data_IF_352192060916
#
_entry.id   IF_352192060916
#
_cell.length_a   1.000
_cell.length_b   1.000
_cell.length_c   1.000
_cell.angle_alpha   90.00
_cell.angle_beta   90.00
_cell.angle_gamma   90.00
#
_symmetry.space_group_name_H-M   'P 1'
#
loop_
_entity.id
_entity.type
_entity.pdbx_description
1 polymer ?
#
# COMPACT_ATOMS: atom_id res chain seq x y z
N UNK A 1 -3.91 22.09 2.81
CA UNK A 1 -2.25 22.42 2.77
C UNK A 1 -1.40 21.79 3.77
N UNK A 2 -1.50 21.56 5.15
CA UNK A 2 -0.84 21.71 6.03
C UNK A 2 -0.90 20.50 6.88
N UNK A 3 -2.01 19.87 6.58
CA UNK A 3 -2.19 18.43 7.16
C UNK A 3 -1.50 17.38 6.18
N UNK A 4 -0.76 17.72 5.41
CA UNK A 4 0.47 16.57 3.96
C UNK A 4 1.56 16.72 4.76
N UNK A 5 1.77 17.50 5.94
CA UNK A 5 3.38 17.95 6.00
C UNK A 5 3.45 16.85 7.43
N UNK A 6 2.24 16.53 7.69
CA UNK A 6 2.55 15.54 9.12
C UNK A 6 1.49 14.41 9.04
N UNK A 7 1.42 13.57 8.14
CA UNK A 7 0.47 12.75 8.14
C UNK A 7 1.42 11.50 7.07
N UNK A 8 1.70 9.80 8.51
CA UNK A 8 2.53 8.97 7.91
C UNK A 8 2.12 8.72 6.42
N UNK A 9 3.36 8.37 5.62
CA UNK A 9 3.33 7.90 4.07
C UNK A 9 3.51 7.01 4.22
N UNK A 10 2.84 5.82 3.82
CA UNK A 10 3.09 4.30 3.35
C UNK A 10 3.62 4.06 2.14
N UNK A 11 4.31 3.88 1.39
CA UNK A 11 4.85 3.01 -0.02
C UNK A 11 4.80 1.30 0.06
N UNK A 12 3.43 0.78 -0.80
CA UNK A 12 3.25 -0.36 -0.61
C UNK A 12 3.69 -1.37 -1.64
N UNK A 13 4.15 -1.89 -2.12
CA UNK A 13 4.23 -2.72 -3.30
C UNK A 13 3.87 -4.73 -2.58
N UNK A 14 2.70 -4.43 -3.84
CA UNK A 14 2.62 -5.60 -3.94
C UNK A 14 2.71 -6.40 -5.06
N UNK A 15 2.84 -7.62 -4.82
CA UNK A 15 3.19 -9.00 -5.90
C UNK A 15 2.65 -10.02 -5.06
N UNK A 16 2.39 -11.47 -6.39
CA UNK A 16 1.53 -12.38 -5.76
C UNK A 16 1.80 -13.07 -4.10
N UNK A 17 0.53 -12.40 -3.36
CA UNK A 17 0.40 -13.12 -2.06
C UNK A 17 1.04 -12.45 -0.92
N UNK A 18 2.17 -10.99 -1.57
CA UNK A 18 3.17 -10.81 -0.64
C UNK A 18 3.04 -9.08 -1.19
N UNK A 19 2.82 -8.56 0.00
CA UNK A 19 3.19 -7.05 0.60
C UNK A 19 4.71 -6.87 1.28
N UNK A 20 5.21 -5.60 0.53
CA UNK A 20 6.59 -5.30 1.09
C UNK A 20 5.93 -3.71 1.27
N UNK A 21 5.80 -3.15 2.84
CA UNK A 21 5.10 -1.91 2.97
C UNK A 21 6.37 -1.20 3.73
N UNK A 22 6.48 0.29 3.27
CA UNK A 22 7.60 0.72 3.57
C UNK A 22 7.45 2.21 4.05
N UNK A 23 7.41 2.63 5.19
CA UNK A 23 6.93 3.94 5.84
C UNK A 23 7.92 5.00 5.12
N UNK A 24 7.74 5.89 4.55
CA UNK A 24 8.66 7.01 3.83
C UNK A 24 8.43 8.03 4.76
N UNK A 25 7.84 8.83 5.38
CA UNK A 25 7.25 9.29 6.20
C UNK A 25 8.53 9.20 7.21
N UNK A 26 9.60 10.08 7.16
CA UNK A 26 10.97 10.27 8.29
C UNK A 26 11.80 9.06 7.96
N UNK A 27 12.02 7.98 9.47
CA UNK A 27 12.87 7.31 9.19
C UNK A 27 12.39 5.71 8.99
N UNK A 28 13.00 5.34 7.73
CA UNK A 28 12.51 4.16 6.30
C UNK A 28 11.91 3.27 7.54
N UNK A 29 10.88 2.41 7.79
CA UNK A 29 10.97 1.13 8.58
C UNK A 29 9.94 0.13 7.08
N UNK A 30 10.48 -0.79 6.75
CA UNK A 30 10.13 -2.11 6.50
C UNK A 30 9.65 -3.21 6.85
N UNK A 31 8.09 -3.44 6.38
CA UNK A 31 7.80 -4.99 6.89
C UNK A 31 7.44 -5.72 5.72
N UNK A 32 8.11 -6.87 5.67
CA UNK A 32 7.25 -7.82 4.45
C UNK A 32 6.71 -9.08 4.97
N UNK A 33 5.36 -8.70 4.16
CA UNK A 33 4.04 -9.97 4.82
C UNK A 33 3.85 -10.75 3.75
N UNK A 34 4.52 -11.80 3.91
CA UNK A 34 4.28 -13.44 3.32
C UNK A 34 2.36 -14.09 3.53
N UNK A 35 1.58 -13.86 3.00
CA UNK A 35 0.38 -14.55 3.23
C UNK A 35 -0.08 -15.90 3.46
N UNK A 36 0.23 -16.98 4.67
CA UNK A 36 0.17 -18.08 4.13
C UNK A 36 -0.75 -18.89 3.64
N UNK A 37 -2.22 -18.17 3.52
CA UNK A 37 -3.37 -18.33 2.60
C UNK A 37 -3.37 -17.38 1.39
N UNK A 38 -3.14 -18.06 0.26
CA UNK A 38 -3.41 -16.84 -1.12
C UNK A 38 -4.21 -15.90 -0.61
N UNK A 39 -4.41 -14.61 -1.40
CA UNK A 39 -5.04 -13.85 -1.73
C UNK A 39 -4.75 -13.19 -3.13
N UNK A 40 -4.04 -14.15 -4.01
CA UNK A 40 -3.82 -13.89 -5.25
C UNK A 40 -4.70 -14.74 -6.13
N UNK A 41 -5.08 -14.75 -6.78
CA UNK A 41 -5.42 -15.83 -8.07
C UNK A 41 -4.56 -15.88 -9.44
N UNK A 42 -4.70 -17.24 -10.52
CA UNK A 42 -4.10 -16.70 -11.41
C UNK A 42 -4.10 -15.33 -12.10
N UNK A 43 -4.71 -14.73 -12.04
CA UNK A 43 -5.41 -13.32 -13.00
C UNK A 43 -4.90 -11.77 -11.84
N UNK A 44 -5.85 -12.16 -11.26
CA UNK A 44 -5.30 -10.78 -10.35
C UNK A 44 -4.81 -11.00 -9.08
N UNK A 45 -4.33 -9.74 -8.51
CA UNK A 45 -3.45 -9.84 -7.37
C UNK A 45 -4.01 -9.75 -5.93
N UNK A 46 -4.83 -9.79 -6.29
CA UNK A 46 -6.19 -9.58 -5.40
C UNK A 46 -7.67 -9.93 -5.93
N UNK A 47 -7.25 -11.69 -5.41
CA UNK A 47 -8.58 -12.37 -5.85
C UNK A 47 -9.22 -12.20 -4.38
N UNK A 48 -8.60 -12.78 -3.63
CA UNK A 48 -9.44 -12.77 -1.66
C UNK A 48 -8.97 -11.19 -1.15
N UNK A 49 -10.09 -10.69 -1.53
CA UNK A 49 -10.57 -9.13 -0.92
C UNK A 49 -10.06 -9.23 1.13
N UNK A 50 -10.60 -10.22 1.45
CA UNK A 50 -10.58 -10.18 3.07
C UNK A 50 -9.28 -9.76 3.69
N UNK A 51 -8.56 -11.73 2.77
CA UNK A 51 -7.53 -11.49 3.24
C UNK A 51 -6.27 -10.55 3.46
N UNK A 52 -6.06 -10.30 1.60
CA UNK A 52 -5.73 -9.34 1.41
C UNK A 52 -5.67 -8.15 2.47
N UNK A 53 -6.43 -7.71 2.56
CA UNK A 53 -6.98 -6.31 3.82
C UNK A 53 -6.57 -6.82 5.06
N UNK A 54 -6.74 -8.20 5.69
CA UNK A 54 -6.50 -8.42 7.01
C UNK A 54 -4.93 -8.43 7.09
N UNK A 55 -3.81 -8.95 5.61
CA UNK A 55 -2.59 -8.69 5.93
C UNK A 55 -1.92 -7.79 5.88
N UNK A 56 -2.53 -6.45 4.79
CA UNK A 56 -2.62 -5.19 4.60
C UNK A 56 -2.21 -4.35 5.72
N UNK A 57 -3.36 -4.60 6.62
CA UNK A 57 -3.93 -4.01 7.91
C UNK A 57 -2.79 -3.89 8.57
N UNK A 58 -2.73 -5.51 9.25
CA UNK A 58 -1.34 -6.23 10.24
C UNK A 58 0.11 -5.48 9.13
N UNK A 59 0.18 -5.53 8.57
CA UNK A 59 1.78 -5.37 8.21
C UNK A 59 1.40 -3.40 7.86
N UNK A 60 0.83 -2.97 8.15
CA UNK A 60 0.92 -1.43 8.25
C UNK A 60 0.75 -0.82 9.90
N UNK A 61 0.23 -1.78 11.06
CA UNK A 61 0.38 -1.58 12.35
C UNK A 61 1.76 -1.72 12.50
N UNK A 62 2.39 -3.04 11.86
CA UNK A 62 4.27 -3.05 12.21
C UNK A 62 5.24 -1.66 11.87
N UNK A 63 4.77 -1.18 10.79
CA UNK A 63 5.32 0.32 10.05
C UNK A 63 4.52 1.17 10.74
N UNK A 64 3.67 1.21 11.35
CA UNK A 64 3.17 2.90 11.67
C UNK A 64 4.00 3.15 13.26
N UNK A 65 3.93 3.82 13.79
CA UNK A 65 4.33 4.32 15.17
C UNK A 65 3.23 3.91 16.00
N UNK A 66 3.44 3.35 17.38
CA UNK A 66 2.41 3.06 18.50
C UNK A 66 1.83 4.49 19.04
N UNK A 67 1.44 5.28 19.11
CA UNK A 67 0.67 6.35 19.34
C UNK A 67 -0.34 6.48 19.77
N UNK A 68 -0.87 7.14 20.89
CA UNK A 68 -1.92 6.94 21.37
C UNK A 68 -3.07 7.57 20.40
N UNK A 69 -2.93 8.30 19.55
CA UNK A 69 -3.50 9.18 18.63
C UNK A 69 -3.33 7.94 16.82
N UNK A 70 -3.94 7.34 16.68
CA UNK A 70 -3.58 6.52 15.53
C UNK A 70 -4.13 7.75 14.52
N UNK A 71 -2.99 8.03 13.54
CA UNK A 71 -2.89 9.07 12.42
C UNK A 71 -2.83 7.86 11.15
N UNK A 72 -4.06 7.69 10.35
CA UNK A 72 -4.29 7.04 9.46
C UNK A 72 -3.60 7.46 8.17
N UNK A 73 -2.45 6.40 7.28
CA UNK A 73 -1.60 6.71 6.72
C UNK A 73 -2.19 7.62 5.36
N UNK A 74 -1.58 8.15 4.59
CA UNK A 74 -1.25 8.03 2.88
C UNK A 74 -0.78 6.71 2.63
N UNK A 75 -1.64 6.04 1.33
CA UNK A 75 -0.89 4.87 1.11
C UNK A 75 -0.79 5.35 -0.66
N UNK A 76 0.67 4.96 -0.78
CA UNK A 76 0.97 4.68 -2.70
C UNK A 76 1.16 3.30 -2.33
N UNK A 77 -0.15 2.60 -3.42
CA UNK A 77 0.14 0.96 -4.01
C UNK A 77 0.93 1.13 -5.58
N UNK A 78 1.27 0.06 -5.35
CA UNK A 78 2.57 -0.12 -6.43
C UNK A 78 2.08 -2.02 -6.73
N UNK A 79 1.61 -2.54 -7.50
CA UNK A 79 1.49 -3.70 -8.11
C UNK A 79 2.82 -3.77 -8.94
N UNK A 80 3.75 -4.69 -8.59
CA UNK A 80 5.18 -4.74 -9.32
C UNK A 80 5.06 -6.02 -10.39
N UNK A 81 3.77 -6.14 -10.39
CA UNK A 81 3.61 -7.61 -11.17
C UNK A 81 1.88 -7.83 -12.20
N UNK A 82 1.61 -8.27 -12.75
CA UNK A 82 0.48 -8.83 -13.45
C UNK A 82 -0.32 -7.37 -13.77
N UNK A 83 0.45 -6.33 -14.11
CA UNK A 83 -0.22 -5.22 -14.81
C UNK A 83 0.36 -5.07 -16.25
N UNK A 84 0.61 -6.18 -17.42
CA UNK A 84 0.53 -6.14 -18.76
C UNK A 84 -0.84 -5.71 -19.55
N UNK A 85 -0.88 -4.58 -19.79
CA UNK A 85 -1.65 -4.00 -20.69
C UNK A 85 -2.52 -2.56 -19.25
N UNK A 86 -1.94 -2.66 -18.32
CA UNK A 86 -2.32 -1.54 -17.49
C UNK A 86 -3.60 -2.27 -16.81
N UNK A 87 -3.72 -1.68 -15.50
CA UNK A 87 -4.63 -2.00 -14.66
C UNK A 87 -6.65 -1.77 -15.27
N UNK A 88 -7.32 -2.74 -15.24
CA UNK A 88 -8.46 -2.65 -15.45
C UNK A 88 -9.05 -1.54 -14.11
N UNK A 89 -10.06 -1.32 -14.73
CA UNK A 89 -10.77 -0.39 -13.14
C UNK A 89 -11.57 -1.54 -12.23
N UNK A 90 -11.96 -2.33 -12.16
CA UNK A 90 -11.72 -3.68 -11.47
C UNK A 90 -10.43 -3.62 -10.55
N UNK A 91 -9.46 -3.53 -11.06
CA UNK A 91 -8.08 -3.78 -10.55
C UNK A 91 -7.50 -2.94 -9.70
N UNK A 92 -7.78 -1.33 -10.33
CA UNK A 92 -7.62 0.05 -9.87
C UNK A 92 -8.75 0.30 -8.39
N UNK A 93 -9.82 -0.40 -8.68
CA UNK A 93 -10.69 -0.53 -7.81
C UNK A 93 -10.52 -1.55 -6.29
N UNK A 94 -9.97 -2.59 -6.54
CA UNK A 94 -9.91 -3.47 -5.64
C UNK A 94 -8.81 -3.08 -4.36
N UNK A 95 -7.48 -2.28 -5.30
CA UNK A 95 -6.37 -2.08 -5.03
C UNK A 95 -6.80 -0.69 -3.99
N UNK A 96 -7.47 -0.09 -4.72
CA UNK A 96 -7.82 1.24 -3.70
C UNK A 96 -8.47 1.02 -2.19
N UNK A 97 -9.48 0.19 -2.94
CA UNK A 97 -10.20 -0.70 -1.05
C UNK A 97 -9.88 -1.15 -0.63
N UNK A 98 -8.39 -2.56 -0.84
CA UNK A 98 -7.58 -3.28 0.26
C UNK A 98 -7.26 -2.11 0.93
N UNK A 99 -6.61 -0.68 0.64
CA UNK A 99 -5.55 -0.08 0.94
C UNK A 99 -6.44 0.84 2.30
N UNK A 100 -8.38 1.20 1.62
CA UNK A 100 -8.71 1.99 2.21
C UNK A 100 -9.25 1.17 3.66
N UNK A 101 -10.00 -0.55 3.73
CA UNK A 101 -9.98 -1.24 4.63
C UNK A 101 -8.77 -1.73 5.55
N UNK A 102 -7.19 -1.27 5.07
CA UNK A 102 -6.14 -1.43 5.90
C UNK A 102 -6.22 0.01 6.89
N UNK A 103 -6.70 0.59 6.51
CA UNK A 103 -6.97 2.02 7.08
C UNK A 103 -6.16 3.31 6.65
N UNK A 104 -6.30 3.22 5.19
CA UNK A 104 -5.71 4.59 4.48
C UNK A 104 -6.44 5.36 4.67
N UNK A 105 -6.60 6.56 5.11
CA UNK A 105 -7.44 7.77 4.18
C UNK A 105 -7.18 8.53 2.95
N UNK A 106 -5.94 8.19 2.23
CA UNK A 106 -5.93 8.26 0.78
C UNK A 106 -4.98 7.45 0.20
N UNK A 107 -5.27 7.10 -0.80
CA UNK A 107 -4.88 5.93 -1.59
C UNK A 107 -4.68 6.50 -3.06
N UNK A 108 -3.29 6.57 -3.48
CA UNK A 108 -2.38 6.64 -5.17
C UNK A 108 -2.31 5.29 -5.55
N UNK A 109 -2.33 4.96 -6.90
CA UNK A 109 -1.59 4.22 -7.37
C UNK A 109 -0.54 4.59 -8.01
N UNK A 110 0.29 3.74 -8.48
CA UNK A 110 1.47 4.08 -9.42
C UNK A 110 2.03 2.59 -10.02
N UNK A 111 2.31 2.43 -10.88
CA UNK A 111 2.42 1.52 -12.10
C UNK A 111 3.43 1.16 -13.07
N UNK A 112 4.65 2.62 -12.70
CA UNK A 112 5.39 2.72 -13.58
C UNK A 112 6.62 2.03 -12.89
N UNK A 113 8.02 2.31 -13.13
CA UNK A 113 9.28 1.65 -12.24
C UNK A 113 9.50 1.63 -10.87
N UNK A 114 10.22 0.64 -10.26
CA UNK A 114 10.43 0.63 -8.62
C UNK A 114 10.41 2.24 -8.11
N UNK A 115 10.31 2.59 -7.27
CA UNK A 115 10.38 4.24 -6.70
C UNK A 115 11.58 3.73 -5.57
N UNK A 116 12.01 4.81 -5.41
CA UNK A 116 13.22 4.94 -3.99
C UNK A 116 12.14 5.44 -2.82
N UNK A 117 12.34 5.45 -1.76
CA UNK A 117 11.66 5.79 -0.64
C UNK A 117 11.32 7.88 -0.84
N UNK A 118 12.34 7.67 -1.01
CA UNK A 118 12.30 9.22 -1.48
C UNK A 118 11.05 10.12 -2.22
N UNK A 119 11.10 9.19 -3.63
CA UNK A 119 10.63 9.24 -5.20
C UNK A 119 9.38 9.24 -4.50
N UNK A 120 8.92 8.17 -3.85
CA UNK A 120 7.39 7.47 -3.16
C UNK A 120 6.81 8.16 -2.23
N UNK A 121 7.42 9.04 -1.21
CA UNK A 121 7.24 10.27 -0.98
C UNK A 121 6.80 11.59 -1.31
N UNK A 122 7.70 12.28 -2.48
CA UNK A 122 6.75 13.00 -3.39
C UNK A 122 5.45 12.82 -4.09
N UNK A 123 5.37 11.44 -4.64
CA UNK A 123 4.09 11.26 -5.11
C UNK A 123 3.03 11.33 -4.32
N UNK A 124 3.16 11.12 -2.89
CA UNK A 124 2.18 11.59 -2.07
C UNK A 124 2.04 12.86 -1.49
N UNK A 125 2.71 13.50 -1.80
CA UNK A 125 2.75 15.32 -1.80
C UNK A 125 1.96 15.66 -3.00
N UNK A 126 2.04 15.68 -3.97
CA UNK A 126 1.85 16.11 -5.43
C UNK A 126 0.59 15.49 -5.89
N UNK A 127 0.41 14.40 -5.49
CA UNK A 127 -1.14 14.12 -5.43
C UNK A 127 -2.24 14.97 -4.43
#
# INVERSE_FOLDING_TARGET
MLRKLFEEKIYVKISRNRFEIMKVSGEPVVEIVCSPEPFSTSRLLIGEFVRAEYELLNGIKKVLPKKLIKRSPAVLMHPVEMTEGGLSEVEVKVLREVAYGAGAHRVELWEGEALSPQQACEKLESA
#
